data_IF_430995599360
#
_entry.id   IF_430995599360
#
_cell.length_a   1.000
_cell.length_b   1.000
_cell.length_c   1.000
_cell.angle_alpha   90.00
_cell.angle_beta   90.00
_cell.angle_gamma   90.00
#
_symmetry.space_group_name_H-M   'P 1'
#
loop_
_entity.id
_entity.type
_entity.pdbx_description
1 polymer ?
#
# COMPACT_ATOMS: atom_id res chain seq x y z
N UNK A 1 18.16 -61.98 -52.11
CA UNK A 1 17.75 -62.71 -51.73
C UNK A 1 17.52 -62.15 -49.92
N UNK A 2 16.14 -62.44 -49.66
CA UNK A 2 15.63 -62.27 -48.72
C UNK A 2 15.46 -60.91 -47.30
N UNK A 3 14.60 -60.02 -47.67
CA UNK A 3 13.66 -59.90 -46.85
C UNK A 3 13.64 -60.10 -45.35
N UNK A 4 13.20 -58.69 -45.30
CA UNK A 4 12.03 -58.90 -43.68
C UNK A 4 11.69 -57.20 -43.49
N UNK A 5 10.74 -56.60 -43.98
CA UNK A 5 9.80 -56.84 -42.53
C UNK A 5 9.47 -56.20 -41.64
N UNK A 6 9.34 -54.72 -41.72
CA UNK A 6 8.15 -54.10 -40.99
C UNK A 6 8.19 -54.50 -39.12
N UNK A 7 7.69 -53.91 -38.41
CA UNK A 7 7.36 -53.57 -36.86
C UNK A 7 7.16 -52.01 -36.87
N UNK A 8 6.02 -51.76 -36.99
CA UNK A 8 5.48 -50.64 -36.48
C UNK A 8 5.12 -50.57 -35.52
N UNK A 9 5.70 -50.52 -34.04
CA UNK A 9 4.48 -50.80 -33.07
C UNK A 9 4.58 -49.48 -32.28
N UNK A 10 3.07 -49.61 -32.36
CA UNK A 10 2.61 -48.46 -31.68
C UNK A 10 3.42 -47.86 -30.11
N UNK A 11 3.32 -46.54 -29.89
CA UNK A 11 3.83 -45.68 -29.17
C UNK A 11 2.25 -45.08 -28.94
N UNK A 12 1.88 -44.99 -27.82
CA UNK A 12 0.68 -44.27 -27.17
C UNK A 12 0.61 -43.01 -27.22
N UNK A 13 -0.16 -42.14 -27.86
CA UNK A 13 0.43 -40.59 -27.55
C UNK A 13 -0.25 -40.46 -26.15
N UNK A 14 0.48 -39.98 -25.52
CA UNK A 14 0.47 -39.48 -24.15
C UNK A 14 0.74 -38.00 -23.90
N UNK A 15 -1.13 -37.93 -24.06
CA UNK A 15 -1.80 -36.17 -23.96
C UNK A 15 -1.81 -35.88 -22.41
N UNK A 16 -0.40 -35.39 -22.17
CA UNK A 16 -0.14 -34.92 -20.51
C UNK A 16 -1.16 -33.41 -21.31
N UNK A 17 -2.02 -33.14 -20.25
CA UNK A 17 -2.93 -32.42 -20.11
C UNK A 17 -2.49 -31.55 -19.03
N UNK A 18 -1.28 -30.47 -19.42
CA UNK A 18 -0.70 -29.55 -18.40
C UNK A 18 -1.82 -28.70 -18.12
N UNK A 19 -2.81 -29.22 -17.15
CA UNK A 19 -3.51 -27.82 -16.35
C UNK A 19 -2.79 -26.95 -16.00
N UNK A 20 -2.22 -25.64 -16.67
CA UNK A 20 -2.09 -24.84 -15.91
C UNK A 20 -3.09 -24.47 -15.15
N UNK A 21 -2.73 -24.47 -14.07
CA UNK A 21 -2.57 -24.55 -12.39
C UNK A 21 -2.77 -22.75 -12.76
N UNK A 22 -3.83 -22.03 -13.01
CA UNK A 22 -4.20 -20.58 -12.64
C UNK A 22 -3.63 -20.04 -11.28
N UNK A 23 -2.10 -19.55 -11.05
CA UNK A 23 -2.11 -19.47 -9.81
C UNK A 23 -3.11 -18.03 -9.64
N UNK A 24 -3.72 -18.03 -8.80
CA UNK A 24 -4.40 -17.00 -8.29
C UNK A 24 -3.34 -16.00 -7.85
N UNK A 25 -3.26 -14.94 -8.30
CA UNK A 25 -2.60 -13.82 -7.72
C UNK A 25 -3.02 -13.25 -6.82
N UNK A 26 -2.64 -13.41 -5.64
CA UNK A 26 -3.07 -12.37 -4.57
C UNK A 26 -2.79 -11.44 -4.45
N UNK A 27 -3.53 -10.55 -4.84
CA UNK A 27 -3.22 -8.81 -4.78
C UNK A 27 -2.64 -8.86 -3.72
N UNK A 28 -2.01 -7.77 -3.56
CA UNK A 28 -0.36 -6.90 -3.12
C UNK A 28 -0.65 -5.48 -3.50
N UNK A 29 -1.13 -5.12 -2.38
CA UNK A 29 -1.41 -3.34 -3.01
C UNK A 29 -0.18 -2.52 -2.86
N UNK A 30 -0.10 -1.79 -3.01
CA UNK A 30 1.39 -0.51 -3.17
C UNK A 30 0.05 0.27 -2.73
N UNK A 31 0.98 0.73 -1.01
CA UNK A 31 0.67 1.75 -0.43
C UNK A 31 1.74 3.05 -0.50
N UNK A 32 1.78 4.34 -0.38
CA UNK A 32 1.75 5.72 -0.06
C UNK A 32 1.79 5.78 1.15
N UNK A 33 2.94 5.90 1.53
CA UNK A 33 2.94 6.72 3.56
C UNK A 33 3.78 7.65 3.05
N UNK A 34 3.21 9.12 3.84
CA UNK A 34 3.73 10.03 4.00
C UNK A 34 3.93 10.42 5.66
N UNK A 35 5.07 10.26 6.07
CA UNK A 35 5.51 10.42 7.30
C UNK A 35 6.35 11.59 7.95
N UNK A 36 5.66 13.02 9.07
CA UNK A 36 6.11 13.54 9.88
C UNK A 36 7.27 13.13 10.03
N UNK A 37 8.42 13.95 10.07
CA UNK A 37 9.44 13.91 10.23
C UNK A 37 9.90 13.68 11.96
N UNK A 38 9.32 14.10 12.94
CA UNK A 38 10.21 14.34 13.82
C UNK A 38 8.96 13.38 15.01
N UNK A 39 7.93 12.62 14.70
CA UNK A 39 7.27 11.90 15.29
C UNK A 39 6.99 10.64 14.28
N UNK A 40 5.80 10.61 13.30
CA UNK A 40 6.14 9.30 12.38
C UNK A 40 6.87 8.81 12.43
N UNK A 41 7.83 9.17 11.75
CA UNK A 41 9.12 8.64 11.31
C UNK A 41 9.93 8.30 12.05
N UNK A 42 10.21 8.94 13.38
CA UNK A 42 11.08 8.55 14.90
C UNK A 42 10.26 6.74 15.07
N UNK A 43 8.59 7.36 14.54
CA UNK A 43 8.25 6.49 14.96
C UNK A 43 8.32 4.73 14.65
N UNK A 44 8.45 4.88 13.13
CA UNK A 44 8.95 4.27 12.55
C UNK A 44 10.27 3.99 12.55
N UNK A 45 11.44 4.35 12.76
CA UNK A 45 12.95 4.03 13.37
C UNK A 45 12.86 3.39 14.55
N UNK A 46 12.46 3.69 15.54
CA UNK A 46 11.95 2.87 16.49
C UNK A 46 11.73 1.64 16.53
N UNK A 47 10.66 1.37 15.18
CA UNK A 47 10.08 -0.09 14.98
C UNK A 47 10.76 -1.16 14.87
N UNK A 48 12.09 -0.13 13.39
CA UNK A 48 12.71 -0.95 12.90
C UNK A 48 14.27 -0.90 13.97
N UNK A 49 14.55 -0.84 14.71
CA UNK A 49 15.50 -0.86 15.99
C UNK A 49 15.00 -1.41 16.85
N UNK A 50 13.88 -1.98 16.62
CA UNK A 50 13.09 -3.06 17.66
C UNK A 50 12.88 -4.14 16.94
N UNK A 51 13.36 -4.46 15.71
CA UNK A 51 13.24 -5.22 14.66
C UNK A 51 12.00 -5.91 14.44
N UNK A 52 10.45 -4.75 14.59
CA UNK A 52 8.96 -5.56 14.07
C UNK A 52 8.87 -5.53 13.18
N UNK A 53 8.50 -6.56 12.83
CA UNK A 53 7.84 -7.40 11.08
C UNK A 53 5.98 -6.32 10.93
N UNK A 54 6.72 -5.89 10.01
CA UNK A 54 4.59 -5.38 9.20
C UNK A 54 4.95 -5.29 7.96
N UNK A 55 4.41 -5.26 7.04
CA UNK A 55 3.39 -5.40 5.66
C UNK A 55 4.71 -4.70 5.29
N UNK A 56 5.46 -5.27 4.04
CA UNK A 56 6.36 -4.70 3.16
C UNK A 56 5.50 -3.91 2.14
N UNK A 57 4.32 -3.97 2.53
CA UNK A 57 3.64 -3.24 1.21
C UNK A 57 3.53 -1.68 1.09
N UNK A 58 4.21 -1.10 2.12
CA UNK A 58 4.25 0.57 2.31
C UNK A 58 5.72 0.82 1.97
N UNK A 59 5.57 1.75 0.79
CA UNK A 59 6.75 2.77 0.86
C UNK A 59 6.57 3.93 1.64
N UNK A 60 7.57 4.71 2.48
CA UNK A 60 7.81 5.64 2.95
C UNK A 60 8.01 6.90 2.40
N UNK A 61 7.18 7.84 2.48
CA UNK A 61 8.23 9.25 1.81
C UNK A 61 8.30 10.04 3.43
N UNK A 62 9.49 10.75 3.62
CA UNK A 62 9.55 11.40 4.88
C UNK A 62 9.44 13.09 4.98
N UNK A 63 8.53 13.90 5.11
CA UNK A 63 7.90 15.02 5.08
C UNK A 63 8.86 15.50 6.45
N UNK A 64 9.09 17.07 6.37
CA UNK A 64 9.62 17.50 7.46
C UNK A 64 7.94 17.82 8.59
N UNK A 65 7.10 18.05 7.94
CA UNK A 65 6.39 18.26 8.82
C UNK A 65 4.58 17.75 7.94
N UNK A 66 3.57 16.91 8.48
CA UNK A 66 2.58 16.61 7.78
C UNK A 66 1.78 17.91 7.34
N UNK A 67 1.79 18.94 7.91
CA UNK A 67 1.38 20.13 7.51
C UNK A 67 2.04 20.60 6.38
N UNK A 68 3.18 20.20 5.67
CA UNK A 68 3.67 20.45 4.25
C UNK A 68 2.63 19.48 3.09
N UNK A 69 2.13 18.20 3.36
CA UNK A 69 1.40 17.56 2.64
C UNK A 69 0.84 18.58 2.11
N UNK A 70 0.46 18.57 0.60
CA UNK A 70 -0.34 19.07 -0.26
C UNK A 70 -1.39 17.71 -1.07
N UNK A 71 -2.74 17.74 -0.78
CA UNK A 71 -3.21 17.05 -1.27
C UNK A 71 -2.81 16.61 -2.77
N UNK A 72 -2.67 17.16 -3.92
CA UNK A 72 -1.72 16.81 -5.13
C UNK A 72 -0.95 15.79 -5.12
N UNK A 73 0.06 15.80 -3.85
CA UNK A 73 1.23 14.73 -3.75
C UNK A 73 -0.02 13.47 -3.46
N UNK A 74 -0.62 13.33 -2.79
CA UNK A 74 -1.62 11.63 -2.53
C UNK A 74 -2.40 11.77 -4.05
N UNK A 75 -2.69 12.69 -4.86
CA UNK A 75 -3.79 12.33 -5.81
C UNK A 75 -2.92 12.02 -7.44
N UNK A 76 -1.24 12.50 -7.25
CA UNK A 76 -0.15 11.66 -7.95
C UNK A 76 0.38 10.26 -7.66
N UNK A 77 0.49 10.05 -6.27
CA UNK A 77 0.24 8.75 -6.03
C UNK A 77 -0.54 7.71 -6.61
N UNK A 78 -1.61 8.22 -6.54
CA UNK A 78 -2.85 7.56 -6.92
C UNK A 78 -3.17 7.28 -8.51
N UNK A 79 -2.64 8.77 -9.37
CA UNK A 79 -2.52 8.62 -10.29
C UNK A 79 -1.46 7.46 -11.02
N UNK A 80 -0.06 7.64 -10.11
CA UNK A 80 1.06 6.93 -10.55
C UNK A 80 0.81 5.03 -10.01
N UNK A 81 -0.11 4.77 -9.65
CA UNK A 81 -0.60 3.41 -9.41
C UNK A 81 -0.53 2.87 -7.82
N UNK A 82 -0.18 3.87 -7.20
CA UNK A 82 -0.66 3.72 -5.69
C UNK A 82 -2.16 2.88 -5.02
N UNK A 83 -2.47 1.77 -4.69
CA UNK A 83 -3.60 1.39 -4.40
C UNK A 83 -4.15 2.15 -3.07
N UNK A 84 -3.00 2.33 -2.40
CA UNK A 84 -3.55 3.10 -0.89
C UNK A 84 -2.56 4.36 -0.49
N UNK A 85 -3.16 5.41 0.17
CA UNK A 85 -2.13 6.45 0.18
C UNK A 85 -2.31 6.73 2.00
N UNK A 86 -1.19 6.77 2.87
CA UNK A 86 -1.45 7.23 4.14
C UNK A 86 -1.00 8.42 4.71
N UNK A 87 -1.26 8.81 5.94
CA UNK A 87 -0.62 10.30 6.65
C UNK A 87 -0.20 10.11 7.82
N UNK A 88 0.86 9.70 8.41
CA UNK A 88 1.07 9.44 9.07
C UNK A 88 1.63 11.18 10.10
N UNK A 89 0.88 11.69 10.75
CA UNK A 89 1.07 12.90 11.84
C UNK A 89 1.27 13.09 13.54
N UNK A 90 2.38 13.96 13.80
CA UNK A 90 1.98 14.21 15.41
C UNK A 90 0.55 14.41 15.82
N UNK A 91 0.45 13.58 17.23
CA UNK A 91 -0.45 14.10 18.19
C UNK A 91 -0.98 15.54 18.25
N UNK A 92 -2.23 15.73 18.68
CA UNK A 92 -2.59 17.14 18.86
C UNK A 92 -1.78 17.72 19.92
N UNK A 93 -1.26 18.59 19.90
CA UNK A 93 -0.66 19.60 20.88
C UNK A 93 1.38 19.29 20.62
N UNK A 94 1.72 18.48 19.78
CA UNK A 94 2.97 17.78 19.37
C UNK A 94 3.56 18.31 18.40
N UNK A 95 2.78 19.06 17.63
CA UNK A 95 3.57 18.92 16.68
C UNK A 95 4.58 20.11 16.43
N UNK A 96 5.99 19.81 16.14
CA UNK A 96 6.98 20.64 15.88
C UNK A 96 6.55 22.24 15.41
N UNK A 97 6.23 22.18 14.65
CA UNK A 97 5.76 23.63 14.12
C UNK A 97 4.16 24.19 14.37
N UNK A 98 3.79 23.77 15.50
CA UNK A 98 2.90 24.31 16.32
C UNK A 98 1.47 23.57 15.63
N UNK A 99 1.12 23.67 14.49
CA UNK A 99 -0.69 23.60 14.14
C UNK A 99 0.03 22.96 12.41
N UNK A 100 1.14 22.02 12.43
CA UNK A 100 1.07 21.51 10.94
C UNK A 100 0.06 20.12 11.03
N UNK A 101 -0.18 19.56 11.97
CA UNK A 101 -0.89 17.90 12.05
C UNK A 101 -2.17 18.64 12.18
N UNK A 102 -3.01 20.13 12.83
CA UNK A 102 -4.44 20.51 12.23
C UNK A 102 -4.80 20.96 11.28
N UNK A 103 -3.38 21.51 10.34
CA UNK A 103 -3.87 21.65 8.64
C UNK A 103 -3.86 20.70 8.07
N UNK A 104 -2.94 19.30 8.18
CA UNK A 104 -2.97 18.19 7.52
C UNK A 104 -4.35 17.16 7.61
N UNK A 105 -5.01 17.22 8.95
CA UNK A 105 -6.33 16.78 9.08
C UNK A 105 -7.51 17.56 8.46
N UNK A 106 -7.37 18.99 8.26
CA UNK A 106 -8.60 19.93 7.93
C UNK A 106 -8.27 19.48 6.27
N UNK A 107 -6.98 19.71 5.25
CA UNK A 107 -7.11 19.27 4.49
C UNK A 107 -7.08 17.76 4.31
N UNK A 108 -6.94 16.94 4.51
CA UNK A 108 -7.18 15.48 4.68
C UNK A 108 -8.66 15.24 4.26
N UNK A 109 -9.45 15.90 5.02
CA UNK A 109 -11.08 15.88 5.10
C UNK A 109 -11.76 16.36 4.07
N UNK A 110 -10.85 17.42 3.52
CA UNK A 110 -11.72 18.11 2.11
C UNK A 110 -11.06 16.97 1.01
N UNK A 111 -9.87 16.21 1.05
CA UNK A 111 -9.38 15.94 0.02
C UNK A 111 -10.06 14.31 0.31
N UNK A 112 -11.06 13.86 1.12
CA UNK A 112 -11.68 12.58 1.08
C UNK A 112 -13.16 12.70 0.10
N UNK A 113 -13.45 13.87 0.35
CA UNK A 113 -14.57 14.08 -0.38
C UNK A 113 -14.16 14.14 -2.07
N UNK A 114 -13.02 15.10 -2.54
CA UNK A 114 -13.14 15.02 -3.57
C UNK A 114 -12.45 13.61 -3.97
N UNK A 115 -11.86 12.59 -3.59
CA UNK A 115 -11.90 11.72 -4.08
C UNK A 115 -13.23 10.59 -3.79
N UNK A 116 -13.52 10.53 -3.26
CA UNK A 116 -15.09 10.34 -3.52
C UNK A 116 -15.94 10.66 -4.77
N UNK A 117 -15.71 11.82 -5.04
CA UNK A 117 -15.90 12.56 -6.37
C UNK A 117 -15.75 11.81 -7.60
N UNK A 118 -14.19 11.16 -7.71
CA UNK A 118 -13.60 10.88 -8.50
C UNK A 118 -13.55 8.74 -7.99
N UNK A 119 -14.09 8.56 -7.67
CA UNK A 119 -14.52 6.97 -7.56
C UNK A 119 -13.51 5.86 -6.43
N UNK A 120 -12.99 7.16 -5.56
CA UNK A 120 -11.80 6.47 -4.88
C UNK A 120 -12.85 6.29 -3.42
N UNK A 121 -12.19 5.11 -3.39
CA UNK A 121 -12.95 5.06 -1.50
C UNK A 121 -12.09 5.06 -0.80
N UNK A 122 -12.77 6.21 0.56
CA UNK A 122 -12.55 7.15 1.75
C UNK A 122 -11.19 6.06 2.51
N UNK A 123 -11.09 5.16 2.35
CA UNK A 123 -10.53 3.68 3.37
C UNK A 123 -9.37 3.82 2.37
N UNK A 124 -8.91 4.16 1.35
CA UNK A 124 -7.96 3.97 0.35
C UNK A 124 -6.75 5.39 0.74
N UNK A 125 -7.23 6.56 1.17
CA UNK A 125 -6.56 7.53 2.06
C UNK A 125 -6.64 7.27 3.54
N UNK A 126 -5.57 6.36 4.27
CA UNK A 126 -5.76 6.93 5.85
C UNK A 126 -5.26 8.16 6.46
N UNK A 127 -5.62 8.85 7.24
CA UNK A 127 -4.62 9.59 8.03
C UNK A 127 -5.04 9.06 9.45
N UNK A 128 -3.64 9.95 10.85
CA UNK A 128 -3.79 8.57 11.58
C UNK A 128 -2.22 9.34 12.39
N UNK A 129 -2.76 8.90 13.40
CA UNK A 129 -1.52 9.75 14.85
C UNK A 129 -0.60 8.92 15.35
N UNK A 130 0.84 8.89 14.93
CA UNK A 130 1.70 8.45 15.69
C UNK A 130 2.88 9.31 16.23
N UNK A 131 3.29 9.20 17.37
CA UNK A 131 4.62 10.10 18.11
C UNK A 131 5.71 9.10 17.88
N UNK A 132 6.96 9.70 18.14
CA UNK A 132 8.05 9.30 18.03
C UNK A 132 8.58 7.90 19.03
N UNK A 133 7.70 7.68 20.11
CA UNK A 133 7.38 6.98 20.64
C UNK A 133 6.89 5.80 20.61
N UNK A 134 5.87 5.38 19.77
CA UNK A 134 5.15 4.79 19.38
C UNK A 134 5.10 3.89 17.93
N UNK A 135 6.57 2.99 18.30
CA UNK A 135 6.83 1.53 17.30
C UNK A 135 5.52 0.73 17.06
N UNK A 136 5.48 0.62 18.13
CA UNK A 136 3.92 -0.78 18.23
C UNK A 136 3.04 0.13 17.20
N UNK A 137 2.57 1.51 18.00
CA UNK A 137 0.98 2.05 16.91
C UNK A 137 1.38 2.00 15.53
N UNK A 138 2.61 2.60 15.50
CA UNK A 138 3.05 2.78 13.87
C UNK A 138 2.97 1.34 13.34
N UNK A 139 3.48 -0.20 13.71
CA UNK A 139 3.42 -1.21 13.15
C UNK A 139 1.81 -1.96 12.74
N UNK A 140 1.28 -1.38 13.81
CA UNK A 140 -0.42 -1.59 13.86
C UNK A 140 -1.84 -0.80 12.97
N UNK A 141 -1.01 0.79 12.88
CA UNK A 141 -1.63 1.36 11.55
C UNK A 141 -0.94 0.68 10.39
N UNK A 142 0.20 0.37 10.22
CA UNK A 142 0.64 0.21 8.47
C UNK A 142 -0.18 -1.60 8.43
N UNK A 143 -0.01 -2.15 8.99
CA UNK A 143 -0.89 -3.54 9.03
C UNK A 143 -2.25 -3.45 8.75
N UNK A 144 -2.99 -2.42 9.67
CA UNK A 144 -4.53 -2.71 9.54
C UNK A 144 -4.96 -1.72 7.91
N UNK A 145 -4.05 -0.45 7.59
CA UNK A 145 -4.52 -0.43 5.96
C UNK A 145 -3.88 -0.89 5.06
N UNK A 146 -2.82 -1.88 5.36
CA UNK A 146 -2.75 -2.96 4.23
C UNK A 146 -3.74 -4.07 4.03
N UNK A 147 -4.35 -4.52 5.11
CA UNK A 147 -5.40 -5.14 5.70
C UNK A 147 -7.06 -4.44 4.59
N UNK A 148 -7.08 -3.14 5.40
CA UNK A 148 -8.19 -2.47 4.73
C UNK A 148 -8.06 -2.68 3.29
N UNK A 149 -6.80 -1.85 2.46
CA UNK A 149 -6.82 -2.11 0.59
C UNK A 149 -7.06 -3.37 0.36
N UNK A 150 -6.16 -4.40 0.80
CA UNK A 150 -6.48 -5.49 0.43
C UNK A 150 -8.02 -5.86 0.30
N UNK A 151 -8.56 -5.98 1.14
CA UNK A 151 -10.29 -6.22 1.32
C UNK A 151 -10.70 -5.08 0.15
N UNK A 152 -10.42 -3.88 0.00
CA UNK A 152 -11.01 -3.41 -1.62
C UNK A 152 -10.88 -3.76 -2.58
N UNK A 153 -9.29 -4.25 -2.78
CA UNK A 153 -8.79 -5.02 -3.87
C UNK A 153 -7.93 -3.49 -4.89
N UNK A 154 -7.58 -4.16 -5.53
CA UNK A 154 -6.72 -3.04 -6.75
C UNK A 154 -7.55 -1.86 -7.39
N UNK A 155 -6.95 -0.80 -7.16
CA UNK A 155 -7.86 0.70 -7.25
C UNK A 155 -8.01 0.53 -9.11
N UNK A 156 -9.26 0.80 -9.52
CA UNK A 156 -9.54 1.05 -10.74
C UNK A 156 -10.00 2.68 -11.06
N UNK A 157 -8.48 3.46 -11.82
CA UNK A 157 -8.75 4.46 -11.54
C UNK A 157 -9.79 4.53 -13.50
N UNK A 158 -10.63 5.48 -13.43
CA UNK A 158 -11.45 5.21 -15.27
C UNK A 158 -10.18 6.23 -15.82
N UNK A 159 -9.57 5.91 -16.50
CA UNK A 159 -8.60 6.75 -17.31
C UNK A 159 -9.63 7.14 -18.77
N UNK A 160 -10.44 8.38 -18.34
CA UNK A 160 -10.61 9.28 -19.99
C UNK A 160 -9.65 9.58 -20.53
#
# INVERSE_FOLDING_TARGET
MKNSASIMENMPDSGSNIEEAKKTEVFEPRIIGFLCNWCSYAGADKAGAAQKHYSPNVSVIKVMCSGRIDPQFIMDAFQNGADGVMILACHPGDCHYKEGNYRAVQRHRLLLRLLKQFGIEEERCRFDYVSAGEGDRFVSVINETVEAVKKLGPLKIIKN
#
